data_IF_045682982735
#
_entry.id   IF_045682982735
#
_cell.length_a   1.000
_cell.length_b   1.000
_cell.length_c   1.000
_cell.angle_alpha   90.00
_cell.angle_beta   90.00
_cell.angle_gamma   90.00
#
_symmetry.space_group_name_H-M   'P 1'
#
loop_
_entity.id
_entity.type
_entity.pdbx_description
1 polymer ?
#
# COMPACT_ATOMS: atom_id res chain seq x y z
N UNK A 1 6.73 -5.09 -11.10
CA UNK A 1 6.84 -5.21 -9.49
C UNK A 1 8.35 -6.08 -8.93
N UNK A 2 8.68 -6.58 -9.98
CA UNK A 2 10.13 -7.67 -9.37
C UNK A 2 10.99 -6.74 -8.65
N UNK A 3 11.09 -5.10 -9.18
CA UNK A 3 12.06 -4.14 -8.45
C UNK A 3 11.07 -3.15 -7.89
N UNK A 4 10.10 -3.25 -7.32
CA UNK A 4 9.14 -2.68 -6.31
C UNK A 4 9.63 -3.09 -5.27
N UNK A 5 10.49 -2.51 -4.11
CA UNK A 5 10.66 -2.57 -2.87
C UNK A 5 11.82 -4.13 -2.85
N UNK A 6 12.50 -4.27 -3.56
CA UNK A 6 13.72 -5.71 -4.08
C UNK A 6 14.28 -5.41 -2.91
N UNK A 7 15.01 -4.07 -2.49
CA UNK A 7 16.10 -4.45 -1.17
C UNK A 7 15.19 -4.37 0.13
N UNK A 8 14.28 -3.51 0.29
CA UNK A 8 13.53 -4.10 1.25
C UNK A 8 13.24 -5.52 1.34
N UNK A 9 12.85 -6.39 0.41
CA UNK A 9 12.29 -7.85 0.62
C UNK A 9 13.44 -8.96 1.07
N UNK A 10 14.67 -8.28 0.27
CA UNK A 10 16.26 -8.80 0.15
C UNK A 10 16.21 -8.89 1.46
N UNK A 11 16.76 -7.61 2.34
CA UNK A 11 16.91 -7.68 3.75
C UNK A 11 15.90 -7.44 4.52
N UNK A 12 14.64 -8.05 4.51
CA UNK A 12 13.94 -8.26 5.28
C UNK A 12 13.26 -6.95 6.12
N UNK A 13 13.23 -5.88 5.76
CA UNK A 13 12.65 -4.42 6.27
C UNK A 13 11.57 -3.92 5.83
N UNK A 14 11.10 -2.82 6.80
CA UNK A 14 9.57 -2.29 5.77
C UNK A 14 10.13 -0.59 6.03
N UNK A 15 10.54 -0.35 4.78
CA UNK A 15 10.20 1.46 4.64
C UNK A 15 9.00 2.28 4.92
N UNK A 16 7.92 1.68 5.06
CA UNK A 16 7.04 2.53 4.82
C UNK A 16 6.87 3.58 3.59
N UNK A 17 7.84 3.47 2.89
CA UNK A 17 7.96 4.53 1.83
C UNK A 17 6.71 4.37 1.03
N UNK A 18 5.75 5.08 1.12
CA UNK A 18 4.95 4.96 0.58
C UNK A 18 4.82 6.00 -1.34
N UNK A 19 6.04 7.40 -0.84
CA UNK A 19 6.03 7.99 -1.80
C UNK A 19 6.38 7.08 -2.86
N UNK A 20 7.61 6.17 -2.93
CA UNK A 20 8.05 5.07 -4.06
C UNK A 20 6.71 4.51 -4.41
N UNK A 21 5.49 4.11 -3.31
CA UNK A 21 4.77 3.16 -3.84
C UNK A 21 4.13 4.16 -5.30
N UNK A 22 3.74 5.18 -5.00
CA UNK A 22 2.70 6.39 -5.45
C UNK A 22 3.11 6.82 -6.68
N UNK A 23 4.57 6.71 -6.99
CA UNK A 23 5.61 7.32 -7.99
C UNK A 23 5.35 6.24 -8.54
N UNK A 24 5.56 4.78 -8.72
CA UNK A 24 5.86 3.19 -9.50
C UNK A 24 4.40 3.10 -9.80
N UNK A 25 2.99 3.63 -9.33
CA UNK A 25 1.61 3.54 -9.75
C UNK A 25 1.53 4.47 -10.86
N UNK A 26 2.19 5.76 -10.32
CA UNK A 26 1.56 6.84 -11.49
C UNK A 26 2.57 6.71 -12.58
N UNK A 27 3.75 5.93 -13.05
CA UNK A 27 4.56 5.49 -14.18
C UNK A 27 3.55 4.73 -14.83
N UNK A 28 3.29 3.96 -14.35
CA UNK A 28 2.47 2.63 -14.44
C UNK A 28 1.29 2.24 -14.90
N UNK A 29 0.32 3.45 -14.71
CA UNK A 29 -0.79 3.43 -14.80
C UNK A 29 -1.76 2.10 -14.89
N UNK A 30 -1.66 2.21 -16.52
CA UNK A 30 -2.39 1.38 -17.62
C UNK A 30 -2.23 0.12 -16.75
N UNK A 31 -0.93 -0.64 -16.55
CA UNK A 31 -0.62 -2.35 -15.73
C UNK A 31 -1.62 -2.48 -14.35
N UNK A 32 -1.49 -0.91 -13.35
CA UNK A 32 -2.32 -1.18 -12.51
C UNK A 32 -3.96 -0.81 -12.62
N UNK A 33 -4.17 -0.29 -13.45
CA UNK A 33 -5.61 -0.58 -14.30
C UNK A 33 -5.95 -2.03 -14.55
N UNK A 34 -5.21 -2.51 -15.18
CA UNK A 34 -5.38 -3.88 -15.38
C UNK A 34 -5.20 -5.07 -14.25
N UNK A 35 -4.59 -4.55 -13.36
CA UNK A 35 -4.00 -5.62 -12.20
C UNK A 35 -5.22 -5.66 -11.38
N UNK A 36 -6.13 -4.37 -11.04
CA UNK A 36 -7.49 -4.15 -10.41
C UNK A 36 -8.41 -5.08 -11.06
N UNK A 37 -8.25 -5.05 -12.22
CA UNK A 37 -9.83 -5.39 -13.30
C UNK A 37 -9.27 -6.76 -12.89
N UNK A 38 -8.06 -7.26 -13.02
CA UNK A 38 -7.68 -8.71 -13.34
C UNK A 38 -7.92 -9.43 -11.43
N UNK A 39 -8.07 -8.75 -10.85
CA UNK A 39 -8.36 -9.29 -9.22
C UNK A 39 -9.61 -9.74 -9.35
N UNK A 40 -9.48 -11.15 -8.82
CA UNK A 40 -10.61 -11.84 -7.89
C UNK A 40 -10.95 -11.55 -7.01
N UNK A 41 -12.25 -11.81 -6.55
CA UNK A 41 -12.22 -12.18 -4.66
C UNK A 41 -11.50 -13.59 -4.33
N UNK A 42 -10.88 -13.06 -3.24
CA UNK A 42 -9.75 -14.74 -3.25
C UNK A 42 -8.40 -14.60 -3.76
N UNK A 43 -8.21 -13.56 -4.77
CA UNK A 43 -6.62 -13.40 -4.95
C UNK A 43 -6.39 -12.09 -3.71
N UNK A 44 -5.26 -12.66 -3.11
CA UNK A 44 -4.83 -11.34 -2.32
C UNK A 44 -4.05 -10.72 -3.22
N UNK A 45 -4.36 -9.49 -4.02
CA UNK A 45 -3.83 -8.65 -4.57
C UNK A 45 -2.85 -7.81 -3.91
N UNK A 46 -1.89 -8.19 -3.48
CA UNK A 46 -0.79 -7.79 -2.53
C UNK A 46 -0.08 -7.02 -3.90
N UNK A 47 0.11 -5.67 -3.91
CA UNK A 47 0.17 -4.30 -4.30
C UNK A 47 1.27 -5.36 -2.46
N UNK A 48 2.61 -5.37 -2.82
CA UNK A 48 3.25 -6.27 -1.90
C UNK A 48 3.92 -5.42 -0.54
N UNK A 49 3.08 -4.82 0.09
CA UNK A 49 2.67 -4.03 0.68
C UNK A 49 2.13 -4.84 2.22
N UNK A 50 1.55 -6.05 1.73
CA UNK A 50 1.41 -7.11 2.18
C UNK A 50 2.39 -7.83 3.47
N UNK A 51 3.95 -7.37 3.21
CA UNK A 51 4.57 -7.43 4.73
C UNK A 51 4.55 -6.13 5.57
N UNK A 52 3.13 -6.37 5.86
CA UNK A 52 3.42 -4.91 6.44
C UNK A 52 3.76 -5.58 7.99
N UNK A 53 5.09 -4.81 8.39
CA UNK A 53 5.65 -5.31 9.15
C UNK A 53 4.64 -5.42 10.61
N UNK A 54 4.56 -6.46 11.09
CA UNK A 54 4.04 -6.91 11.91
C UNK A 54 4.62 -6.30 13.23
N UNK A 55 5.86 -6.02 13.43
CA UNK A 55 6.23 -4.93 14.34
C UNK A 55 5.33 -3.64 14.59
N UNK A 56 5.06 -3.18 13.31
CA UNK A 56 4.50 -1.51 13.34
C UNK A 56 3.41 -1.84 13.89
N UNK A 57 2.56 -2.74 13.40
CA UNK A 57 1.03 -2.95 14.42
C UNK A 57 1.48 -3.75 15.83
N UNK A 58 1.87 -4.29 16.26
CA UNK A 58 2.45 -4.30 17.65
C UNK A 58 2.88 -2.90 18.12
N UNK A 59 3.85 -2.36 17.75
CA UNK A 59 4.23 -1.13 18.29
C UNK A 59 3.06 0.04 18.63
N UNK A 60 2.22 -0.01 17.43
CA UNK A 60 1.08 1.30 17.07
C UNK A 60 -0.35 0.19 18.50
N UNK A 61 -0.43 -0.48 18.36
CA UNK A 61 -1.41 -0.85 18.86
C UNK A 61 -1.57 -2.40 19.81
N UNK A 62 0.03 -2.21 20.69
CA UNK A 62 0.11 -2.88 21.65
C UNK A 62 -0.39 -4.45 21.54
N UNK A 63 -0.29 -5.14 20.34
CA UNK A 63 0.09 -6.85 20.10
C UNK A 63 -1.21 -7.18 20.00
N UNK A 64 -2.47 -6.10 19.78
CA UNK A 64 -3.75 -6.58 19.96
C UNK A 64 -4.41 -6.78 18.71
N UNK A 65 -5.45 -7.41 17.91
CA UNK A 65 -6.11 -7.81 16.96
C UNK A 65 -4.64 -7.40 15.56
N UNK A 66 -3.83 -7.79 15.36
CA UNK A 66 -3.13 -7.51 14.41
C UNK A 66 -3.43 -7.98 13.15
N UNK A 67 -3.98 -9.03 13.00
CA UNK A 67 -4.68 -9.76 12.08
C UNK A 67 -5.97 -8.51 11.33
N UNK A 68 -6.63 -7.98 12.27
CA UNK A 68 -7.57 -7.07 11.71
C UNK A 68 -6.59 -5.59 11.32
N UNK A 69 -6.09 -5.14 11.89
CA UNK A 69 -5.08 -4.17 11.38
C UNK A 69 -4.80 -4.36 9.97
N UNK A 70 -3.51 -5.26 10.02
CA UNK A 70 -2.91 -5.44 8.34
C UNK A 70 -4.36 -5.84 7.21
N UNK A 71 -5.64 -6.46 7.76
CA UNK A 71 -6.39 -6.80 6.60
C UNK A 71 -7.35 -5.16 6.64
N UNK A 72 -7.32 -4.23 7.13
CA UNK A 72 -8.06 -2.78 7.46
C UNK A 72 -6.97 -1.79 6.63
N UNK A 73 -5.88 -1.79 6.75
CA UNK A 73 -5.07 -1.40 6.15
C UNK A 73 -4.88 -1.72 4.49
N UNK A 74 -4.28 -3.43 3.99
CA UNK A 74 -4.40 -3.40 3.01
C UNK A 74 -5.56 -3.50 2.06
N UNK A 75 -7.27 -3.67 2.89
CA UNK A 75 -7.90 -3.27 2.01
C UNK A 75 -8.56 -1.66 1.99
N UNK A 76 -8.07 -0.89 3.01
CA UNK A 76 -8.21 0.77 2.63
C UNK A 76 -6.75 1.27 1.47
N UNK A 77 -6.17 0.85 1.77
CA UNK A 77 -4.92 1.20 1.02
C UNK A 77 -5.44 0.72 -0.65
N UNK A 78 -5.88 -0.07 -0.98
CA UNK A 78 -6.49 -0.81 -2.57
C UNK A 78 -7.11 -0.17 -2.33
N UNK A 79 -8.06 0.33 -2.03
CA UNK A 79 -9.37 1.59 -2.05
C UNK A 79 -9.34 2.62 -2.38
N UNK A 80 -7.97 3.04 -2.05
CA UNK A 80 -7.43 4.80 -2.11
C UNK A 80 -6.77 4.68 -3.35
N UNK A 81 -5.87 3.51 -3.76
CA UNK A 81 -5.40 3.39 -4.99
C UNK A 81 -6.08 3.14 -5.97
N UNK A 82 -6.83 2.76 -6.46
CA UNK A 82 -8.47 2.62 -7.14
C UNK A 82 -9.12 3.42 -7.42
N UNK A 83 -9.79 4.58 -5.99
CA UNK A 83 -10.15 6.07 -6.40
C UNK A 83 -9.17 6.76 -7.28
N UNK A 84 -7.70 7.01 -6.93
CA UNK A 84 -6.82 7.79 -7.51
C UNK A 84 -6.58 7.37 -9.06
N UNK A 85 -6.55 5.99 -9.34
CA UNK A 85 -6.45 5.47 -10.89
C UNK A 85 -7.51 5.80 -11.53
N UNK A 86 -8.90 5.84 -10.93
CA UNK A 86 -10.13 5.78 -11.67
C UNK A 86 -10.33 7.29 -12.48
N UNK A 87 -9.60 8.20 -11.52
CA UNK A 87 -9.67 9.66 -11.44
C UNK A 87 -8.78 10.06 -12.41
N UNK A 88 -7.80 9.19 -13.07
CA UNK A 88 -6.59 9.73 -13.65
C UNK A 88 -5.30 10.29 -12.86
N UNK A 89 -4.96 9.05 -11.99
CA UNK A 89 -4.12 9.98 -10.67
C UNK A 89 -4.25 11.66 -10.68
N UNK A 90 -4.99 12.02 -10.48
CA UNK A 90 -5.35 13.77 -10.16
C UNK A 90 -4.44 14.70 -9.23
N UNK A 91 -4.23 13.87 -7.83
CA UNK A 91 -3.24 14.06 -7.02
C UNK A 91 -1.94 13.65 -7.57
N UNK A 92 -0.66 14.45 -7.15
CA UNK A 92 0.37 14.17 -7.54
C UNK A 92 0.89 12.78 -6.28
N UNK A 93 1.92 11.99 -6.47
CA UNK A 93 2.17 11.07 -5.46
C UNK A 93 2.28 11.71 -4.35
N UNK A 94 3.37 12.96 -4.22
CA UNK A 94 3.57 13.55 -2.89
C UNK A 94 2.05 13.46 -2.05
N UNK A 95 1.47 13.99 -2.43
CA UNK A 95 -0.19 14.55 -2.17
C UNK A 95 -0.41 13.16 -1.42
N UNK A 96 -0.39 11.66 -2.50
CA UNK A 96 -1.10 10.42 -1.91
C UNK A 96 -0.36 9.97 -1.10
N UNK A 97 0.72 10.25 -0.78
CA UNK A 97 1.63 9.63 0.59
C UNK A 97 1.03 10.51 2.04
N UNK A 98 1.01 11.83 1.62
CA UNK A 98 0.71 12.54 2.73
C UNK A 98 -0.58 12.37 3.40
N UNK A 99 -1.75 11.79 2.52
CA UNK A 99 -3.20 11.73 2.50
C UNK A 99 -3.23 10.30 3.66
N UNK A 100 -2.35 9.56 2.81
CA UNK A 100 -2.22 7.75 3.79
C UNK A 100 -1.48 7.93 4.62
N UNK A 101 -0.43 9.02 5.19
CA UNK A 101 0.26 8.85 6.11
C UNK A 101 -0.11 10.36 7.42
N UNK A 102 -1.39 10.47 6.81
CA UNK A 102 -2.19 11.49 7.90
C UNK A 102 -3.49 10.34 8.45
N UNK A 103 -3.68 9.40 7.50
CA UNK A 103 -4.49 8.44 8.34
C UNK A 103 -3.83 7.51 9.08
N UNK A 104 -3.16 7.20 8.70
CA UNK A 104 -1.94 5.83 9.50
C UNK A 104 -1.20 6.20 10.12
N UNK A 105 -0.93 7.08 10.05
CA UNK A 105 0.38 8.20 11.34
C UNK A 105 -0.19 7.92 13.06
N UNK A 106 1.04 8.00 13.73
CA UNK A 106 0.44 7.93 15.18
C UNK A 106 -0.28 8.94 15.39
N UNK A 107 -0.89 9.09 15.77
CA UNK A 107 -1.73 10.12 16.93
C UNK A 107 -1.21 9.99 18.28
#
# INVERSE_FOLDING_TARGET
>A
MAELYQDEREQKYNSNDFYKLFCHIYQNQLFYQTYFKLEHPGSTGALGVAEYDTRQAAAYYGDRYIDYHIEFFRHGLNAIIKKWLHNGCHETPQQMAEILRAEYGPK
#
